data_IF_116936502802
#
_entry.id   IF_116936502802
#
_cell.length_a   1.000
_cell.length_b   1.000
_cell.length_c   1.000
_cell.angle_alpha   90.00
_cell.angle_beta   90.00
_cell.angle_gamma   90.00
#
_symmetry.space_group_name_H-M   'P 1'
#
loop_
_entity.id
_entity.type
_entity.pdbx_description
1 polymer ?
#
# COMPACT_ATOMS: atom_id res chain seq x y z
N UNK A 1 25.49 -14.02 5.17
CA UNK A 1 24.99 -14.12 3.88
C UNK A 1 24.00 -15.08 3.83
N UNK A 2 22.51 -14.89 4.30
CA UNK A 2 21.55 -15.51 4.95
C UNK A 2 20.67 -15.79 3.33
N UNK A 3 20.55 -17.01 3.50
CA UNK A 3 19.79 -17.83 1.62
C UNK A 3 18.54 -17.07 1.78
N UNK A 4 18.01 -16.39 0.56
CA UNK A 4 16.55 -16.02 0.56
C UNK A 4 16.13 -17.25 -0.34
N UNK A 5 15.52 -18.14 0.48
CA UNK A 5 14.67 -19.19 0.10
C UNK A 5 13.44 -18.73 -1.11
N UNK A 6 12.98 -18.97 -2.20
CA UNK A 6 12.13 -18.45 -3.41
C UNK A 6 10.67 -19.07 -3.06
N UNK A 7 10.64 -20.44 -2.12
CA UNK A 7 9.81 -21.32 -1.50
C UNK A 7 8.67 -20.87 -0.45
N UNK A 8 9.30 -19.89 0.02
CA UNK A 8 8.35 -19.25 1.77
C UNK A 8 7.57 -19.16 1.22
N UNK A 9 6.65 -19.44 1.03
CA UNK A 9 4.50 -19.04 0.78
C UNK A 9 4.28 -18.42 2.06
N UNK A 10 4.65 -17.02 2.62
CA UNK A 10 4.27 -16.36 3.17
C UNK A 10 3.02 -16.73 3.61
N UNK A 11 2.01 -16.91 4.83
CA UNK A 11 0.90 -17.26 5.23
C UNK A 11 -0.21 -16.29 4.53
N UNK A 12 -1.58 -16.97 4.03
CA UNK A 12 -2.18 -15.74 3.28
C UNK A 12 -2.40 -14.30 4.36
N UNK A 13 -3.11 -14.82 5.43
CA UNK A 13 -3.22 -14.52 6.76
C UNK A 13 -2.27 -12.88 7.13
N UNK A 14 -0.70 -13.45 6.64
CA UNK A 14 0.16 -12.66 7.45
C UNK A 14 0.43 -11.70 5.48
N UNK A 15 0.35 -11.68 4.54
CA UNK A 15 0.30 -11.44 3.11
C UNK A 15 -0.47 -10.56 3.21
N UNK A 16 -2.04 -10.87 3.30
CA UNK A 16 -2.97 -9.62 3.65
C UNK A 16 -2.49 -9.07 4.52
N UNK A 17 -2.32 -9.03 5.62
CA UNK A 17 -1.53 -7.84 6.96
C UNK A 17 -0.31 -7.29 6.11
N UNK A 18 0.53 -7.64 4.95
CA UNK A 18 1.65 -6.94 4.38
C UNK A 18 1.02 -5.58 3.53
N UNK A 19 0.22 -6.45 2.41
CA UNK A 19 -0.79 -5.71 1.61
C UNK A 19 -1.32 -4.94 2.08
N UNK A 20 -2.54 -4.92 3.54
CA UNK A 20 -2.90 -4.08 4.12
C UNK A 20 -2.08 -2.79 4.27
N UNK A 21 -0.95 -3.05 5.49
CA UNK A 21 0.03 -2.07 5.54
C UNK A 21 0.87 -1.02 4.66
N UNK A 22 1.01 -1.84 3.78
CA UNK A 22 1.39 -1.89 2.33
C UNK A 22 0.19 -0.17 1.71
N UNK A 23 -0.94 -0.74 1.65
CA UNK A 23 -2.21 0.36 1.45
C UNK A 23 -2.21 1.30 2.06
N UNK A 24 -1.87 1.57 3.76
CA UNK A 24 -2.08 2.27 4.27
C UNK A 24 -0.86 3.22 4.04
N UNK A 25 0.43 2.78 3.76
CA UNK A 25 1.25 3.57 3.53
C UNK A 25 1.55 4.25 2.60
N UNK A 26 0.65 3.79 1.26
CA UNK A 26 0.44 3.93 0.10
C UNK A 26 -0.50 5.40 0.55
N UNK A 27 -1.33 5.29 1.23
CA UNK A 27 -2.26 6.07 0.74
C UNK A 27 -1.74 7.63 1.84
N UNK A 28 -0.85 7.49 2.91
CA UNK A 28 -0.16 8.22 3.37
C UNK A 28 0.79 9.26 2.46
N UNK A 29 1.39 8.41 1.40
CA UNK A 29 1.98 8.63 0.38
C UNK A 29 1.15 10.16 -0.43
N UNK A 30 0.10 9.73 -0.99
CA UNK A 30 -0.80 10.32 -1.91
C UNK A 30 -1.81 10.69 -1.37
N UNK A 31 -1.33 11.13 0.24
CA UNK A 31 -2.60 12.13 1.05
C UNK A 31 -2.97 13.36 0.16
N UNK A 32 -2.07 14.15 -0.51
CA UNK A 32 -2.73 14.92 -1.29
C UNK A 32 -4.02 14.66 -2.31
N UNK A 33 -3.84 13.66 -3.37
CA UNK A 33 -4.43 13.25 -4.50
C UNK A 33 -5.58 12.95 -3.49
N UNK A 34 -5.79 12.43 -2.16
CA UNK A 34 -6.75 11.77 -1.38
C UNK A 34 -7.60 12.77 -1.19
N UNK A 35 -7.33 13.81 -0.58
CA UNK A 35 -7.76 15.19 -0.06
C UNK A 35 -8.05 15.84 -1.47
N UNK A 36 -7.85 15.98 -2.38
CA UNK A 36 -8.43 16.61 -3.77
C UNK A 36 -9.97 15.65 -4.41
N UNK A 37 -9.72 14.44 -4.20
CA UNK A 37 -11.05 13.60 -4.27
C UNK A 37 -12.06 13.73 -2.85
N UNK A 38 -11.55 13.99 -2.04
CA UNK A 38 -12.13 13.42 -0.96
C UNK A 38 -13.16 15.77 -0.93
N UNK A 39 -12.29 16.21 -1.11
CA UNK A 39 -13.17 17.61 -1.44
C UNK A 39 -13.98 17.45 -2.52
N UNK A 40 -13.72 16.65 -3.93
CA UNK A 40 -14.37 16.44 -4.74
C UNK A 40 -16.04 16.04 -4.93
N UNK A 41 -15.62 15.18 -3.76
CA UNK A 41 -17.08 14.15 -3.10
C UNK A 41 -17.75 14.72 -2.30
N UNK A 42 -16.89 15.47 -1.61
CA UNK A 42 -17.78 16.81 -0.25
C UNK A 42 -18.69 17.50 -1.32
N UNK A 43 -18.77 17.96 -2.44
CA UNK A 43 -19.38 18.71 -2.42
C UNK A 43 -20.54 18.65 -3.64
N UNK A 44 -20.67 16.90 -3.70
CA UNK A 44 -21.61 16.68 -4.68
C UNK A 44 -21.63 15.15 -4.31
N UNK A 45 -23.25 15.38 -4.21
CA UNK A 45 -23.92 13.66 -3.72
C UNK A 45 -24.33 13.04 -4.91
N UNK A 46 -24.54 13.45 -6.02
CA UNK A 46 -25.70 12.51 -6.51
C UNK A 46 -24.91 12.21 -7.91
N UNK A 47 -23.33 13.71 -8.45
CA UNK A 47 -22.82 13.26 -9.88
C UNK A 47 -21.01 12.94 -9.33
N UNK A 48 -20.91 13.24 -8.16
CA UNK A 48 -19.34 12.61 -7.78
C UNK A 48 -18.70 11.03 -8.72
N UNK A 49 -19.43 10.24 -8.79
CA UNK A 49 -18.88 9.20 -9.72
C UNK A 49 -18.49 9.83 -11.14
N UNK A 50 -19.07 10.16 -11.58
CA UNK A 50 -18.89 11.09 -12.96
C UNK A 50 -18.01 12.53 -13.23
N UNK A 51 -18.32 13.69 -11.85
CA UNK A 51 -17.47 14.37 -11.68
C UNK A 51 -16.19 14.32 -11.35
N UNK A 52 -15.64 13.29 -10.31
CA UNK A 52 -14.98 13.36 -9.53
C UNK A 52 -13.57 12.72 -9.93
N UNK A 53 -14.29 11.76 -11.45
CA UNK A 53 -13.61 10.75 -12.36
C UNK A 53 -12.40 11.07 -12.37
N UNK A 54 -11.75 12.23 -12.46
CA UNK A 54 -10.88 12.80 -12.81
C UNK A 54 -9.71 12.77 -11.33
N UNK A 55 -10.12 13.02 -10.51
CA UNK A 55 -9.57 12.83 -9.05
C UNK A 55 -9.19 11.32 -8.84
N UNK A 56 -9.74 10.74 -8.77
CA UNK A 56 -9.88 9.41 -8.93
C UNK A 56 -9.10 8.49 -9.52
N UNK A 57 -9.30 8.98 -11.14
CA UNK A 57 -7.48 8.38 -11.25
C UNK A 57 -6.39 9.14 -11.47
N UNK A 58 -6.56 10.16 -11.13
CA UNK A 58 -4.90 11.02 -9.87
C UNK A 58 -4.65 9.95 -9.10
N UNK A 59 -5.76 9.97 -7.67
CA UNK A 59 -5.30 9.05 -7.12
C UNK A 59 -5.51 7.51 -7.37
N UNK A 60 -5.86 7.09 -8.10
CA UNK A 60 -4.96 5.78 -8.29
C UNK A 60 -4.18 5.11 -9.18
N UNK A 61 -4.01 6.61 -10.06
CA UNK A 61 -2.35 6.46 -10.45
C UNK A 61 -1.29 6.20 -9.39
N UNK A 62 -1.51 7.21 -8.46
CA UNK A 62 -0.47 7.23 -7.23
C UNK A 62 -0.70 6.10 -6.41
N UNK A 63 -1.45 5.60 -6.17
CA UNK A 63 -1.96 4.49 -5.19
C UNK A 63 -0.79 3.28 -6.06
N UNK A 64 -1.04 3.39 -7.37
CA UNK A 64 -0.56 1.98 -8.20
C UNK A 64 0.91 1.97 -8.38
N UNK A 65 1.40 3.44 -7.60
CA UNK A 65 2.95 2.99 -8.09
C UNK A 65 3.36 2.61 -6.58
N UNK A 66 3.15 2.86 -5.46
CA UNK A 66 3.33 2.35 -4.24
C UNK A 66 2.73 0.78 -3.73
N UNK A 67 1.57 0.20 -4.46
CA UNK A 67 1.25 -0.77 -4.16
C UNK A 67 1.20 -2.36 -5.34
N UNK A 68 2.34 -2.04 -6.47
CA UNK A 68 2.86 -2.65 -7.18
C UNK A 68 3.01 -3.95 -6.59
N UNK A 69 2.93 -5.18 -7.01
CA UNK A 69 3.35 -6.61 -6.94
C UNK A 69 4.94 -6.65 -6.48
N UNK A 70 5.82 -5.39 -6.89
CA UNK A 70 7.17 -5.64 -6.74
C UNK A 70 7.76 -5.14 -5.26
N UNK A 71 6.47 -3.53 -4.84
CA UNK A 71 6.84 -3.49 -3.85
C UNK A 71 6.46 -4.24 -2.40
N UNK A 72 5.29 -5.27 -2.66
CA UNK A 72 4.81 -6.45 -1.89
C UNK A 72 6.12 -7.28 -1.67
N UNK A 73 6.40 -7.64 -2.80
CA UNK A 73 7.67 -8.68 -2.84
C UNK A 73 8.73 -8.47 -2.12
N UNK A 74 8.98 -6.94 -2.24
CA UNK A 74 10.30 -6.35 -1.30
C UNK A 74 9.97 -6.06 0.69
N UNK A 75 8.66 -6.22 0.53
CA UNK A 75 7.86 -5.81 2.03
C UNK A 75 7.75 -7.01 2.08
N UNK A 76 7.60 -8.36 1.15
CA UNK A 76 7.59 -9.83 2.03
C UNK A 76 9.47 -9.89 2.07
N UNK A 77 9.88 -10.11 1.71
CA UNK A 77 11.74 -10.38 1.73
C UNK A 77 11.89 -9.51 2.84
N UNK A 78 11.89 -8.28 3.11
CA UNK A 78 12.28 -7.41 4.60
C UNK A 78 11.46 -8.18 5.69
N UNK A 79 10.34 -9.05 4.80
CA UNK A 79 9.76 -9.16 6.63
C UNK A 79 10.32 -10.61 6.77
N UNK A 80 10.69 -11.36 5.95
CA UNK A 80 11.30 -12.60 6.30
C UNK A 80 13.20 -12.68 6.63
N UNK A 81 13.52 -11.15 6.52
CA UNK A 81 15.05 -10.96 6.60
C UNK A 81 14.71 -10.65 8.46
N UNK A 82 13.53 -10.08 8.96
CA UNK A 82 13.12 -9.79 10.11
C UNK A 82 13.14 -11.17 11.34
N UNK A 83 12.93 -12.13 10.50
CA UNK A 83 12.59 -13.06 11.16
C UNK A 83 11.08 -14.03 11.54
N UNK A 84 9.96 -13.15 10.47
CA UNK A 84 8.70 -13.54 11.09
C UNK A 84 8.21 -12.92 12.50
N UNK A 85 8.63 -12.18 12.50
CA UNK A 85 8.12 -11.18 14.09
C UNK A 85 6.33 -11.25 14.11
N UNK A 86 6.02 -11.81 14.75
CA UNK A 86 4.32 -11.39 15.22
C UNK A 86 4.11 -9.76 15.30
N UNK A 87 5.38 -9.05 16.04
CA UNK A 87 4.88 -7.56 16.29
C UNK A 87 5.98 -6.86 15.36
N UNK A 88 6.03 -7.10 14.04
CA UNK A 88 6.89 -5.97 13.20
C UNK A 88 7.01 -4.76 13.50
N UNK A 89 8.01 -4.10 13.41
CA UNK A 89 8.35 -2.64 13.53
C UNK A 89 8.25 -2.31 11.98
N UNK A 90 6.88 -1.91 11.56
CA UNK A 90 5.94 -0.91 10.66
C UNK A 90 7.01 -0.26 9.78
N UNK A 91 7.28 1.00 10.69
CA UNK A 91 7.98 2.22 10.85
C UNK A 91 9.67 1.56 9.85
N UNK A 92 10.10 0.41 10.45
CA UNK A 92 10.98 0.19 10.08
C UNK A 92 11.14 -0.86 8.49
N UNK A 93 10.23 -1.61 8.35
CA UNK A 93 9.72 -2.61 7.45
C UNK A 93 9.52 -1.67 6.11
N UNK A 94 8.72 -0.49 6.23
CA UNK A 94 8.12 0.49 4.84
C UNK A 94 8.95 1.93 5.04
N UNK A 95 10.01 1.29 5.53
CA UNK A 95 11.12 2.72 5.26
C UNK A 95 11.75 2.51 4.04
N UNK A 96 11.43 3.81 2.87
CA UNK A 96 11.95 4.19 1.98
C UNK A 96 11.40 2.89 0.18
N UNK A 97 10.20 2.52 0.99
CA UNK A 97 8.93 2.24 -0.04
C UNK A 97 8.70 3.11 -0.66
#
# INVERSE_FOLDING_TARGET
>A
MSAVNPEKNVPSKVEEALLFRLKQHAMRQCKKQAEAYAQCCGSRVFSAVWACRQDLRDLNSCLNQHTNPLQLNELKRRWLEAGQPELPNWDALLRDL
#
